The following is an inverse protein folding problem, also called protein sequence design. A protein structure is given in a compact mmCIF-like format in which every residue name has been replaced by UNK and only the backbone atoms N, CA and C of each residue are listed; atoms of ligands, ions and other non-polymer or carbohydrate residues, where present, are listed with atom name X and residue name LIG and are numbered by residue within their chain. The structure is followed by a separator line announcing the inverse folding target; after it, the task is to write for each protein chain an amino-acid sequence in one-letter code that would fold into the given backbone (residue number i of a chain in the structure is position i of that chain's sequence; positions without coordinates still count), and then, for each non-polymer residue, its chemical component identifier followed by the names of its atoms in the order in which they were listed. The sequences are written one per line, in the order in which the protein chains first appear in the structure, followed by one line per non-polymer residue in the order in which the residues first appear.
data_IF_582196377558
#
_entry.id   IF_582196377558
#
_cell.length_a   1.000
_cell.length_b   1.000
_cell.length_c   1.000
_cell.angle_alpha   90.00
_cell.angle_beta   90.00
_cell.angle_gamma   90.00
#
_symmetry.space_group_name_H-M   'P 1'
#
loop_
_entity.id
_entity.type
_entity.pdbx_description
1 polymer ?
#
# COMPACT_ATOMS: atom_id res chain seq x y z
N UNK A 1 -22.87 -10.98 -6.07
CA UNK A 1 -22.32 -9.53 -6.83
C UNK A 1 -21.38 -9.41 -7.50
N UNK A 2 -21.55 -8.60 -8.68
CA UNK A 2 -20.51 -8.31 -9.82
C UNK A 2 -19.99 -7.06 -9.07
N UNK A 3 -18.48 -6.66 -8.66
CA UNK A 3 -17.51 -5.80 -8.76
C UNK A 3 -17.48 -5.48 -9.97
N UNK A 4 -16.73 -4.18 -10.35
CA UNK A 4 -15.75 -4.26 -10.82
C UNK A 4 -14.95 -3.23 -9.82
N UNK A 5 -13.53 -3.75 -10.02
CA UNK A 5 -12.16 -3.64 -9.64
C UNK A 5 -11.33 -2.91 -10.54
N UNK A 6 -10.68 -1.70 -9.96
CA UNK A 6 -9.44 -1.39 -10.43
C UNK A 6 -8.11 -1.24 -9.17
N UNK A 7 -7.34 -1.84 -9.94
CA UNK A 7 -5.79 -1.36 -8.74
C UNK A 7 -4.70 -0.80 -9.59
N UNK A 8 -3.99 0.36 -8.64
CA UNK A 8 -3.28 0.87 -9.54
C UNK A 8 -1.67 1.12 -8.55
N UNK A 9 -0.65 0.46 -9.04
CA UNK A 9 0.17 1.22 -8.33
C UNK A 9 0.60 2.69 -7.97
N UNK A 10 1.03 2.65 -6.57
CA UNK A 10 1.42 4.21 -6.66
C UNK A 10 2.66 4.32 -6.88
N UNK A 11 3.38 3.50 -7.39
CA UNK A 11 4.88 3.38 -7.77
C UNK A 11 5.24 3.63 -8.99
N UNK A 12 3.91 3.48 -9.82
CA UNK A 12 4.40 2.58 -11.44
C UNK A 12 5.50 4.09 -11.78
N UNK A 13 6.69 3.35 -12.61
CA UNK A 13 6.45 1.79 -13.57
C UNK A 13 7.18 1.43 -12.61
N UNK A 14 7.83 1.39 -11.11
CA UNK A 14 8.17 0.62 -10.84
C UNK A 14 7.58 0.25 -8.99
N UNK A 15 7.74 -1.02 -8.58
CA UNK A 15 6.48 -1.83 -7.87
C UNK A 15 6.88 -1.24 -6.19
N UNK A 16 8.10 -1.15 -5.73
CA UNK A 16 8.64 -1.10 -4.93
C UNK A 16 9.92 -0.40 -4.62
N UNK A 17 9.71 0.18 -3.31
CA UNK A 17 11.15 1.23 -3.18
C UNK A 17 11.86 -0.33 -2.30
N UNK A 18 12.89 -0.05 -2.24
CA UNK A 18 14.10 -0.97 -1.94
C UNK A 18 14.75 -0.55 -0.80
N UNK A 19 15.57 -0.73 0.60
CA UNK A 19 16.25 -0.05 1.15
C UNK A 19 17.06 -1.19 1.66
N UNK A 20 17.91 -1.20 1.62
CA UNK A 20 19.47 -2.14 1.53
C UNK A 20 20.29 -1.03 3.03
N UNK A 21 20.32 -1.86 4.12
CA UNK A 21 20.81 -1.60 5.30
C UNK A 21 22.04 -2.64 6.02
N UNK A 22 23.26 -2.38 5.88
CA UNK A 22 23.83 -3.16 6.76
C UNK A 22 24.81 -1.90 8.48
N UNK A 23 24.24 -2.65 9.19
CA UNK A 23 24.61 -2.07 10.02
C UNK A 23 24.22 -2.60 11.88
N UNK A 24 24.47 -1.85 12.88
CA UNK A 24 24.18 -2.72 14.26
C UNK A 24 22.49 -2.59 14.24
N UNK A 25 22.18 -3.79 15.10
CA UNK A 25 20.83 -3.93 15.02
C UNK A 25 19.63 -3.68 14.34
N UNK A 26 19.41 -4.25 13.20
CA UNK A 26 18.72 -3.85 12.40
C UNK A 26 17.28 -4.18 12.33
N UNK A 27 16.98 -5.01 13.55
CA UNK A 27 15.84 -5.42 13.96
C UNK A 27 14.87 -4.54 14.71
N UNK A 28 15.74 -3.00 15.37
CA UNK A 28 14.88 -1.83 15.48
C UNK A 28 13.87 -1.16 15.17
N UNK A 29 13.73 -1.61 13.65
CA UNK A 29 12.91 -1.12 12.39
C UNK A 29 11.51 -1.79 12.91
N UNK A 30 11.50 -3.43 13.16
CA UNK A 30 10.12 -4.00 12.98
C UNK A 30 9.79 -3.82 14.43
N UNK A 31 10.16 -3.02 15.37
CA UNK A 31 9.81 -2.52 16.47
C UNK A 31 9.12 -1.10 16.42
N UNK A 32 9.14 -0.01 15.39
CA UNK A 32 9.06 0.90 14.99
C UNK A 32 8.08 1.50 14.00
N UNK A 33 7.99 0.27 13.25
CA UNK A 33 7.48 0.34 12.00
C UNK A 33 5.61 0.50 12.12
N UNK A 34 5.58 -0.23 12.86
CA UNK A 34 3.48 -0.22 13.52
C UNK A 34 3.42 1.35 13.36
N UNK A 35 3.77 1.70 14.30
CA UNK A 35 3.97 3.08 14.71
C UNK A 35 4.47 4.22 13.72
N UNK A 36 5.01 4.02 13.21
CA UNK A 36 5.94 5.07 11.91
C UNK A 36 4.29 5.04 10.29
N UNK A 37 3.85 3.28 10.32
CA UNK A 37 2.54 3.41 9.61
C UNK A 37 1.33 4.30 9.83
N UNK A 38 0.83 4.22 11.50
CA UNK A 38 -0.15 4.58 11.64
C UNK A 38 -0.31 6.25 11.55
N UNK A 39 0.99 6.68 12.18
CA UNK A 39 1.66 8.37 12.03
C UNK A 39 1.28 8.79 10.77
N UNK A 40 2.06 8.13 9.96
CA UNK A 40 1.71 8.75 8.17
C UNK A 40 0.92 8.70 7.71
N UNK A 41 -0.21 7.64 7.70
CA UNK A 41 -1.38 7.01 7.42
C UNK A 41 -2.17 7.76 8.00
N UNK A 42 -2.39 8.51 9.16
CA UNK A 42 -3.23 8.46 10.12
C UNK A 42 -4.45 7.59 9.87
N UNK A 43 -4.33 6.41 10.51
CA UNK A 43 -5.10 5.72 10.85
C UNK A 43 -5.07 5.22 12.44
N UNK A 44 -6.27 4.50 12.85
CA UNK A 44 -6.42 3.66 13.58
C UNK A 44 -5.67 2.62 14.27
N UNK A 45 -5.33 1.81 15.01
CA UNK A 45 -4.40 0.34 15.39
C UNK A 45 -5.33 -0.30 14.51
N UNK A 46 -6.46 -0.64 14.46
CA UNK A 46 -7.09 -1.78 13.73
C UNK A 46 -7.10 -1.58 12.07
N UNK A 47 -6.46 -0.36 11.68
CA UNK A 47 -5.79 -0.46 10.18
C UNK A 47 -4.60 -0.60 10.00
N UNK A 48 -3.85 -1.14 10.83
CA UNK A 48 -2.60 -1.63 10.92
C UNK A 48 -2.16 -2.76 10.90
N UNK A 49 -1.84 -4.26 10.97
CA UNK A 49 -1.66 -5.66 11.39
C UNK A 49 -0.43 -5.74 10.60
N UNK A 50 0.12 -6.61 11.25
CA UNK A 50 1.34 -7.71 11.47
C UNK A 50 0.59 -8.64 10.31
N UNK A 51 1.00 -9.23 9.11
CA UNK A 51 0.23 -10.19 8.55
C UNK A 51 1.36 -11.44 8.70
N UNK A 52 2.63 -11.57 8.74
CA UNK A 52 3.67 -12.47 8.79
C UNK A 52 4.67 -12.33 9.58
N UNK A 53 5.43 -12.51 10.53
CA UNK A 53 6.45 -12.50 11.39
C UNK A 53 6.83 -14.01 11.50
N UNK A 54 8.62 -13.96 10.96
CA UNK A 54 8.90 -15.30 10.91
C UNK A 54 10.52 -15.14 11.84
N UNK A 55 11.19 -15.49 12.99
CA UNK A 55 12.20 -15.36 13.33
C UNK A 55 13.17 -16.56 13.97
N UNK A 56 14.26 -16.78 12.83
CA UNK A 56 14.88 -18.29 12.90
C UNK A 56 15.58 -17.99 14.10
N UNK A 57 15.89 -19.08 14.88
CA UNK A 57 16.75 -18.66 16.54
C UNK A 57 18.02 -20.03 16.39
N UNK A 58 17.70 -21.00 15.48
CA UNK A 58 18.76 -21.83 14.85
C UNK A 58 20.02 -21.23 14.98
N UNK A 59 20.74 -20.06 14.33
CA UNK A 59 21.81 -19.83 13.66
C UNK A 59 22.34 -18.07 14.30
N UNK A 60 23.80 -17.67 14.05
CA UNK A 60 23.71 -16.44 14.73
C UNK A 60 24.39 -16.45 13.48
N UNK A 61 24.34 -15.31 12.54
CA UNK A 61 23.19 -14.49 13.26
C UNK A 61 21.32 -14.66 12.30
N UNK A 62 20.61 -14.07 13.57
CA UNK A 62 19.60 -14.92 13.45
C UNK A 62 18.88 -14.19 12.28
N UNK A 63 17.99 -15.09 11.64
CA UNK A 63 17.42 -14.67 10.34
C UNK A 63 15.77 -14.07 11.26
N UNK A 64 15.14 -12.92 10.44
CA UNK A 64 13.99 -12.61 10.29
C UNK A 64 12.99 -11.99 9.36
N UNK A 65 11.81 -12.20 9.05
CA UNK A 65 11.04 -11.68 8.23
C UNK A 65 9.31 -11.11 8.59
N UNK A 66 9.61 -9.84 8.54
CA UNK A 66 8.26 -9.41 8.88
C UNK A 66 7.65 -8.98 7.64
N UNK A 67 6.28 -8.70 7.23
CA UNK A 67 5.73 -8.41 6.79
C UNK A 67 4.01 -7.44 7.50
N UNK A 68 3.92 -5.97 6.87
CA UNK A 68 3.02 -5.46 7.86
C UNK A 68 1.89 -4.87 6.56
N UNK A 69 1.08 -4.48 6.71
CA UNK A 69 0.07 -3.65 5.90
C UNK A 69 -0.49 -2.58 6.59
N UNK A 70 -1.06 -1.66 5.88
CA UNK A 70 -1.66 -0.96 6.43
C UNK A 70 -2.71 -0.17 5.02
N UNK A 71 -4.02 -0.35 5.98
CA UNK A 71 -5.59 0.19 4.69
C UNK A 71 -5.95 1.77 5.05
N UNK A 72 -5.86 2.48 4.08
CA UNK A 72 -6.80 3.84 4.71
C UNK A 72 -8.03 3.79 3.86
N UNK A 73 -8.94 4.23 3.40
CA UNK A 73 -10.30 4.31 2.91
C UNK A 73 -9.76 5.94 2.56
N UNK A 74 -10.18 6.09 1.39
CA UNK A 74 -10.06 7.53 0.37
C UNK A 74 -11.27 8.14 0.42
N UNK A 75 -12.22 7.48 0.09
CA UNK A 75 -13.60 7.91 -0.38
C UNK A 75 -14.71 6.69 -0.39
N UNK A 76 -15.63 7.38 -1.36
CA UNK A 76 -16.78 5.28 -0.74
C UNK A 76 -16.17 4.50 -1.71
N UNK A 77 -15.41 4.78 -2.84
CA UNK A 77 -14.88 3.61 -4.01
C UNK A 77 -13.16 2.99 -3.50
N UNK A 78 -12.71 3.98 -3.26
CA UNK A 78 -11.18 3.68 -3.20
C UNK A 78 -10.51 3.79 -1.75
N UNK A 79 -9.52 2.68 -1.69
CA UNK A 79 -8.72 2.51 -0.81
C UNK A 79 -7.30 2.76 -0.93
N UNK A 80 -6.68 2.82 -0.55
CA UNK A 80 -4.85 2.77 0.01
C UNK A 80 -5.05 1.96 0.54
N UNK A 81 -3.77 0.93 -0.17
CA UNK A 81 -3.35 -0.20 0.56
C UNK A 81 -1.84 0.04 0.53
N UNK A 82 -0.94 -0.24 1.66
CA UNK A 82 0.95 -0.16 1.87
C UNK A 82 0.92 -1.50 2.39
N UNK A 83 1.75 -2.01 1.89
CA UNK A 83 2.69 -3.29 2.45
C UNK A 83 3.91 -2.63 2.67
N UNK A 84 4.63 -2.99 3.87
CA UNK A 84 6.45 -2.91 3.79
C UNK A 84 6.65 -4.48 4.18
N UNK A 85 7.60 -4.76 3.87
CA UNK A 85 8.15 -5.76 3.98
C UNK A 85 9.42 -5.74 4.61
N UNK A 86 9.76 -6.33 5.79
CA UNK A 86 11.76 -6.37 6.53
C UNK A 86 11.84 -8.00 6.12
N UNK A 87 12.90 -8.42 6.03
CA UNK A 87 13.64 -8.79 6.16
C UNK A 87 15.43 -8.88 6.20
N UNK A 88 15.55 -9.57 7.31
CA UNK A 88 17.25 -9.33 7.61
C UNK A 88 17.82 -10.46 8.41
N UNK A 89 19.09 -10.32 9.14
CA UNK A 89 19.89 -10.95 10.08
C UNK A 89 20.27 -10.03 11.05
N UNK A 90 19.64 -10.68 12.24
CA UNK A 90 20.55 -10.17 13.71
C UNK A 90 21.01 -10.71 14.33
N UNK A 91 22.55 -10.04 13.97
CA UNK A 91 23.46 -10.73 15.20
C UNK A 91 22.63 -11.03 16.85
N UNK A 92 23.34 -11.86 17.75
CA UNK A 92 23.30 -12.11 18.80
C UNK A 92 23.74 -10.60 19.73
N UNK A 93 25.25 -10.70 19.00
CA UNK A 93 25.83 -9.38 19.70
C UNK A 93 25.28 -7.99 19.23
N UNK A 94 24.73 -6.74 20.06
CA UNK A 94 24.18 -5.84 19.57
C UNK A 94 25.20 -5.09 18.75
N UNK A 95 26.11 -5.28 18.95
CA UNK A 95 27.50 -4.25 18.49
C UNK A 95 27.61 -4.78 17.18
N UNK A 96 27.88 -5.36 16.96
CA UNK A 96 27.90 -6.39 15.29
C UNK A 96 26.80 -6.22 14.05
N UNK A 97 27.49 -6.14 13.05
CA UNK A 97 26.47 -5.48 11.93
C UNK A 97 25.58 -6.76 11.45
N UNK A 98 24.84 -6.11 11.45
CA UNK A 98 23.19 -7.02 10.68
C UNK A 98 23.21 -6.47 9.28
N UNK A 99 22.56 -7.43 8.70
CA UNK A 99 21.65 -7.10 7.41
C UNK A 99 20.16 -7.03 7.45
N UNK A 100 19.66 -5.64 6.50
CA UNK A 100 18.23 -5.28 6.53
C UNK A 100 17.67 -4.76 5.04
N UNK A 101 16.76 -5.55 4.66
CA UNK A 101 16.19 -5.14 3.09
C UNK A 101 14.79 -4.82 3.69
N UNK A 102 14.73 -3.80 3.19
CA UNK A 102 13.15 -3.10 3.35
C UNK A 102 12.38 -2.64 2.11
N UNK A 103 11.43 -3.26 2.19
CA UNK A 103 10.57 -3.09 0.46
C UNK A 103 9.09 -2.71 0.57
N UNK A 104 8.74 -1.39 0.15
CA UNK A 104 7.94 -0.97 0.51
C UNK A 104 7.15 -0.74 -0.92
N UNK A 105 5.96 -0.84 -0.51
CA UNK A 105 5.18 -0.75 -1.90
C UNK A 105 3.72 -0.35 -1.56
N UNK A 106 2.85 -0.11 -2.67
CA UNK A 106 1.43 0.38 -2.21
C UNK A 106 0.55 0.97 -3.28
N UNK A 107 -0.72 0.21 -3.79
CA UNK A 107 -1.67 0.63 -4.55
C UNK A 107 -2.93 0.92 -3.89
N UNK A 108 -3.53 1.60 -5.21
CA UNK A 108 -4.61 2.23 -5.19
C UNK A 108 -6.10 1.07 -5.29
N UNK A 109 -6.82 0.83 -4.94
CA UNK A 109 -7.96 -0.23 -5.08
C UNK A 109 -9.13 0.77 -5.03
N UNK A 110 -10.30 0.48 -6.24
CA UNK A 110 -11.02 1.05 -6.67
C UNK A 110 -12.44 0.49 -6.84
N UNK A 111 -13.27 0.30 -6.09
CA UNK A 111 -14.32 -1.13 -6.58
C UNK A 111 -15.62 0.12 -6.25
N UNK A 112 -16.46 -0.55 -7.69
CA UNK A 112 -17.72 0.00 -8.24
C UNK A 112 -18.38 -1.26 -8.00
N UNK A 113 -19.47 -0.90 -6.74
CA UNK A 113 -20.51 -2.24 -7.02
C UNK A 113 -21.69 -2.25 -7.68
N UNK A 114 -21.65 -2.98 -8.67
CA UNK A 114 -22.24 -3.20 -9.87
C UNK A 114 -23.98 -3.18 -9.71
N UNK A 115 -24.19 -3.54 -8.22
CA UNK A 115 -25.63 -3.38 -7.85
C UNK A 115 -26.27 -2.34 -7.28
N UNK A 116 -25.55 -1.11 -6.83
CA UNK A 116 -26.16 -0.49 -5.82
C UNK A 116 -26.52 0.51 -6.31
N UNK A 117 -27.13 1.32 -7.22
CA UNK A 117 -27.50 2.47 -7.50
C UNK A 117 -28.02 2.65 -9.35
N UNK A 118 -27.84 1.54 -10.26
CA UNK A 118 -27.83 1.69 -11.64
C UNK A 118 -28.80 0.93 -11.87
N UNK A 119 -29.53 0.22 -10.90
CA UNK A 119 -30.43 -0.45 -11.41
C UNK A 119 -31.90 0.16 -10.63
N UNK A 120 -31.85 1.37 -9.91
CA UNK A 120 -32.54 2.45 -9.59
C UNK A 120 -33.10 4.10 -10.29
N UNK A 121 -32.24 3.71 -11.53
CA UNK A 121 -32.30 4.76 -12.25
C UNK A 121 -33.15 5.07 -13.07
N UNK A 122 -34.11 6.29 -13.23
CA UNK A 122 -35.10 6.23 -14.27
C UNK A 122 -34.62 6.03 -15.76
N UNK A 123 -33.19 6.08 -16.57
CA UNK A 123 -33.00 5.65 -17.29
C UNK A 123 -32.89 4.06 -17.73
N UNK A 124 -32.90 3.79 -16.45
CA UNK A 124 -32.83 1.80 -16.79
C UNK A 124 -34.45 1.16 -17.01
N UNK A 125 -35.20 2.26 -16.74
CA UNK A 125 -36.61 2.03 -16.93
C UNK A 125 -37.18 1.23 -18.64
N UNK A 126 -36.38 1.46 -19.07
CA UNK A 126 -36.87 1.42 -20.71
C UNK A 126 -36.56 -0.12 -20.83
N UNK A 127 -37.57 -0.67 -21.34
CA UNK A 127 -37.34 -1.72 -21.87
C UNK A 127 -36.23 -2.14 -22.96
N UNK A 128 -35.15 -2.24 -23.07
CA UNK A 128 -34.22 -2.91 -24.02
C UNK A 128 -33.65 -4.23 -24.04
N UNK A 129 -34.27 -4.98 -24.89
CA UNK A 129 -33.82 -6.68 -24.79
C UNK A 129 -32.12 -6.84 -25.02
N UNK A 130 -30.99 -6.18 -25.28
CA UNK A 130 -29.88 -6.18 -25.70
C UNK A 130 -29.19 -5.97 -24.53
N UNK A 131 -28.54 -6.99 -23.59
CA UNK A 131 -27.50 -6.92 -23.08
C UNK A 131 -27.56 -6.27 -22.02
N UNK A 132 -27.96 -5.76 -21.03
CA UNK A 132 -28.10 -4.99 -19.82
C UNK A 132 -26.57 -4.91 -19.11
N UNK A 133 -25.66 -6.28 -19.42
CA UNK A 133 -23.94 -6.15 -18.83
C UNK A 133 -23.59 -4.99 -19.52
N UNK A 134 -23.43 -5.26 -20.72
CA UNK A 134 -22.54 -4.52 -21.47
C UNK A 134 -22.82 -3.10 -21.75
N UNK A 135 -24.46 -2.54 -21.37
CA UNK A 135 -24.25 -1.31 -21.29
C UNK A 135 -24.26 -0.54 -20.11
N UNK A 136 -24.17 -0.80 -18.90
CA UNK A 136 -23.59 -1.00 -17.44
C UNK A 136 -22.35 -0.52 -17.38
N UNK A 137 -21.47 -1.62 -17.79
CA UNK A 137 -20.40 -1.28 -17.80
C UNK A 137 -19.72 -0.50 -18.72
N UNK A 138 -20.19 -0.19 -20.02
CA UNK A 138 -19.93 1.07 -20.57
C UNK A 138 -20.18 2.20 -19.90
N UNK A 139 -21.60 2.64 -19.24
CA UNK A 139 -21.87 3.64 -18.81
C UNK A 139 -20.38 3.73 -17.51
N UNK A 140 -20.52 2.81 -16.68
CA UNK A 140 -19.43 2.61 -15.76
C UNK A 140 -17.98 2.99 -16.02
N UNK A 141 -17.24 2.84 -17.73
CA UNK A 141 -16.42 2.86 -17.74
C UNK A 141 -16.26 4.42 -18.77
N UNK A 142 -17.22 4.61 -19.34
CA UNK A 142 -17.10 6.21 -19.51
C UNK A 142 -17.40 7.33 -18.00
N UNK A 143 -17.61 6.84 -17.24
CA UNK A 143 -18.04 7.70 -15.72
C UNK A 143 -16.43 8.07 -15.28
N UNK A 144 -16.23 6.72 -15.04
CA UNK A 144 -14.78 6.22 -15.10
C UNK A 144 -13.65 7.07 -15.33
N UNK A 145 -13.90 7.18 -16.66
CA UNK A 145 -12.99 8.01 -17.95
C UNK A 145 -12.39 9.16 -17.62
N UNK A 146 -14.29 9.60 -17.66
CA UNK A 146 -14.38 11.50 -17.77
C UNK A 146 -14.09 11.67 -16.33
N UNK A 147 -15.06 11.25 -15.18
CA UNK A 147 -15.36 12.18 -13.88
C UNK A 147 -13.95 11.51 -12.60
N UNK A 148 -14.12 10.10 -12.90
CA UNK A 148 -13.28 9.49 -11.46
C UNK A 148 -11.81 9.31 -12.05
N UNK A 149 -11.48 9.73 -13.27
CA UNK A 149 -10.10 9.43 -13.50
C UNK A 149 -8.86 10.60 -12.52
N UNK A 150 -9.58 11.52 -12.79
CA UNK A 150 -8.76 12.27 -12.30
C UNK A 150 -8.72 12.99 -9.94
N UNK A 151 -9.97 11.85 -9.60
CA UNK A 151 -10.20 11.79 -8.36
C UNK A 151 -8.82 10.71 -7.89
N UNK A 152 -8.73 9.57 -8.80
CA UNK A 152 -8.26 8.17 -8.38
C UNK A 152 -6.67 8.90 -8.82
N UNK A 153 -6.20 9.54 -10.14
CA UNK A 153 -4.99 10.51 -9.79
C UNK A 153 -4.16 10.87 -8.70
N UNK A 154 -5.64 11.61 -8.10
CA UNK A 154 -5.32 12.59 -6.86
C UNK A 154 -4.61 11.19 -5.54
N UNK A 155 -5.19 10.13 -5.68
CA UNK A 155 -5.52 9.18 -4.60
C UNK A 155 -3.99 8.37 -5.23
N UNK A 156 -3.44 8.33 -6.21
CA UNK A 156 -2.46 7.83 -6.53
C UNK A 156 -0.82 8.94 -5.98
N UNK A 157 -1.25 10.03 -6.66
CA UNK A 157 -0.02 10.91 -5.69
C UNK A 157 -0.20 11.30 -4.47
N UNK A 158 -1.59 11.11 -3.88
CA UNK A 158 -1.12 11.03 -2.49
C UNK A 158 -0.58 9.88 -1.51
N UNK A 159 -0.86 8.54 -2.34
CA UNK A 159 -0.20 7.79 -1.95
C UNK A 159 1.42 7.41 -2.08
N UNK A 160 1.46 7.91 -2.92
CA UNK A 160 3.10 8.35 -3.55
C UNK A 160 3.51 8.89 -2.45
N UNK A 161 3.37 10.31 -2.03
CA UNK A 161 3.68 11.22 -1.33
C UNK A 161 3.65 10.33 0.21
N UNK A 162 3.10 9.78 0.98
CA UNK A 162 3.11 8.43 1.69
C UNK A 162 4.02 7.95 1.76
N UNK A 163 3.98 7.22 0.65
CA UNK A 163 5.39 6.13 0.52
C UNK A 163 6.61 6.74 0.65
N UNK A 164 7.24 8.24 0.19
CA UNK A 164 8.32 8.47 0.36
C UNK A 164 8.59 9.41 1.86
N UNK A 165 6.91 9.37 2.55
CA UNK A 165 7.29 9.78 4.16
C UNK A 165 7.58 8.71 4.77
N UNK A 166 7.17 7.17 4.79
CA UNK A 166 7.60 6.43 5.48
C UNK A 166 8.93 5.75 4.97
N UNK A 167 9.31 6.14 3.48
CA UNK A 167 10.49 5.77 2.70
C UNK A 167 11.84 6.49 3.69
N UNK A 168 11.76 7.87 3.96
CA UNK A 168 12.58 8.70 4.83
C UNK A 168 12.41 8.39 5.78
N UNK A 169 11.50 7.95 7.03
CA UNK A 169 11.62 7.80 8.04
C UNK A 169 12.15 6.92 8.59
N UNK A 170 12.25 5.61 7.56
CA UNK A 170 12.75 4.34 7.89
C UNK A 170 14.43 4.81 7.80
N UNK A 171 14.76 5.61 7.03
CA UNK A 171 16.16 6.10 6.46
C UNK A 171 16.72 6.37 7.73
N UNK A 172 15.94 7.73 8.28
CA UNK A 172 16.31 8.73 9.31
C UNK A 172 15.91 7.12 10.19
N UNK A 173 15.22 6.43 11.14
CA UNK A 173 15.37 5.41 11.80
C UNK A 173 16.88 4.87 11.59
N UNK A 174 17.53 4.45 10.23
CA UNK A 174 18.66 3.42 10.50
C UNK A 174 19.53 4.37 10.38
N UNK A 175 19.49 6.42 10.42
CA UNK A 175 20.71 6.55 10.80
C UNK A 175 21.63 6.66 8.88
N UNK A 176 20.44 6.59 7.80
CA UNK A 176 20.98 6.72 6.42
C UNK A 176 20.75 7.84 5.85
N UNK A 177 22.02 8.14 5.07
CA UNK A 177 21.73 9.54 4.23
C UNK A 177 20.43 9.14 3.20
N UNK A 178 19.60 10.32 3.31
CA UNK A 178 18.53 10.53 2.16
C UNK A 178 18.97 10.95 0.91
N UNK A 179 19.16 10.76 -0.01
CA UNK A 179 19.38 10.93 -1.57
C UNK A 179 18.15 11.95 -1.41
N UNK A 180 18.78 13.16 -2.20
CA UNK A 180 17.46 14.59 -2.82
C UNK A 180 17.31 13.35 -3.67
N UNK A 181 15.93 13.56 -3.88
CA UNK A 181 15.63 13.02 -5.26
C UNK A 181 15.42 14.39 -5.99
N UNK A 182 16.07 14.38 -7.17
CA UNK A 182 15.90 15.09 -8.58
C UNK A 182 14.44 14.56 -9.14
N UNK A 183 13.34 15.77 -8.83
CA UNK A 183 11.68 15.43 -9.43
C UNK A 183 12.34 14.98 -10.92
#
# INVERSE_FOLDING_TARGET
MAIWKIEDDCLSPSNKYRVDYIGPNPFRVSNSIKAILRRVMEVETKDVWERDFRWDITSDPRGFYNRWYVLKGRDHYSKVFIEVTLQGLQPSDPNKDGKLVILIGGRVRTEFPLDSGFKKSPIYSGRTKLGGLAEVGGLLWFWNRVFYNDIRRQHILWCNSRLDIIWRELRGLLKMPVPERTV
#
